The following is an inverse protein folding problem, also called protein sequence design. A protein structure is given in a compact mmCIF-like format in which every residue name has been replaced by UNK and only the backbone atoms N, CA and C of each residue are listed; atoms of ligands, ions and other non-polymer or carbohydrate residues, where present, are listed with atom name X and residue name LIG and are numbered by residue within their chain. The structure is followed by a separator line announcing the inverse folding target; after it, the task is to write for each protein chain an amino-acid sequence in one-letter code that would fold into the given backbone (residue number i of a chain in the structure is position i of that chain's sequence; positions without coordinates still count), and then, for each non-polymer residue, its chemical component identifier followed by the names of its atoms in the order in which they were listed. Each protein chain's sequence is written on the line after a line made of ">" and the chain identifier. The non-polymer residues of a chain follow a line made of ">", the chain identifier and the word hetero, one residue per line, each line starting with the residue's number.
data_IF_858086084802
#
_entry.id   IF_858086084802
#
_cell.length_a   1.000
_cell.length_b   1.000
_cell.length_c   1.000
_cell.angle_alpha   90.00
_cell.angle_beta   90.00
_cell.angle_gamma   90.00
#
_symmetry.space_group_name_H-M   'P 1'
#
loop_
_entity.id
_entity.type
_entity.pdbx_description
1 polymer ?
#
# COMPACT_ATOMS: atom_id res chain seq x y z
N UNK A 1 20.06 1.30 11.16
CA UNK A 1 18.05 0.53 10.76
C UNK A 1 17.69 0.89 12.05
N UNK A 2 16.11 1.72 11.93
CA UNK A 2 15.22 2.00 12.59
C UNK A 2 14.55 0.56 12.37
N UNK A 3 13.69 0.34 14.20
CA UNK A 3 12.84 -1.27 13.91
C UNK A 3 11.50 -0.31 12.95
N UNK A 4 11.18 -1.89 12.23
CA UNK A 4 10.26 -1.73 11.40
C UNK A 4 8.73 -1.45 11.96
N UNK A 5 8.12 0.00 11.95
CA UNK A 5 6.87 -0.16 13.38
C UNK A 5 5.76 -1.26 13.19
N UNK A 6 5.92 -2.04 12.29
CA UNK A 6 4.94 -3.14 11.86
C UNK A 6 5.86 -4.68 11.06
N UNK A 7 5.27 -5.44 11.13
CA UNK A 7 5.49 -7.07 11.13
C UNK A 7 5.12 -7.07 9.55
N UNK A 8 6.48 -6.52 8.44
CA UNK A 8 6.96 -6.55 7.26
C UNK A 8 6.08 -7.79 6.33
N UNK A 9 5.26 -7.83 5.76
CA UNK A 9 5.16 -8.79 4.55
C UNK A 9 5.67 -8.39 3.38
N UNK A 10 6.41 -7.56 2.75
CA UNK A 10 6.58 -6.92 1.49
C UNK A 10 8.41 -6.13 2.28
N UNK A 11 9.30 -6.14 1.69
CA UNK A 11 10.27 -5.52 1.29
C UNK A 11 10.85 -5.24 -0.19
N UNK A 12 10.28 -3.80 -0.71
CA UNK A 12 10.43 -3.68 -2.07
C UNK A 12 11.62 -2.34 -2.44
N UNK A 13 12.79 -2.57 -3.08
CA UNK A 13 13.74 -1.72 -3.34
C UNK A 13 13.52 -0.29 -4.47
N UNK A 14 13.31 0.74 -4.39
CA UNK A 14 13.81 1.53 -4.80
C UNK A 14 14.93 2.31 -5.06
N UNK A 15 14.98 3.14 -6.17
CA UNK A 15 16.07 4.51 -6.16
C UNK A 15 16.50 5.00 -4.79
N UNK A 16 15.36 5.26 -4.01
CA UNK A 16 15.28 6.21 -3.29
C UNK A 16 15.55 5.75 -1.56
N UNK A 17 15.69 4.30 -1.62
CA UNK A 17 15.61 3.29 -0.35
C UNK A 17 14.60 2.22 -0.53
N UNK A 18 14.02 1.84 0.68
CA UNK A 18 13.15 0.85 0.66
C UNK A 18 11.73 0.83 0.69
N UNK A 19 10.59 0.68 0.20
CA UNK A 19 9.40 0.69 0.82
C UNK A 19 8.61 -0.92 1.33
N UNK A 20 8.79 -0.61 2.63
CA UNK A 20 8.20 -1.47 3.74
C UNK A 20 6.47 -1.98 3.73
N UNK A 21 6.11 -3.35 3.45
CA UNK A 21 4.80 -3.21 3.20
C UNK A 21 4.47 -4.38 4.67
N UNK A 22 2.92 -3.51 5.67
CA UNK A 22 2.91 -4.71 6.33
C UNK A 22 1.73 -5.51 5.99
N UNK A 23 0.90 -6.61 6.65
CA UNK A 23 0.31 -7.30 6.38
C UNK A 23 -1.29 -6.56 6.67
N UNK A 24 -1.64 -6.02 7.07
CA UNK A 24 -2.29 -5.25 7.01
C UNK A 24 -2.85 -3.81 6.21
N UNK A 25 -2.00 -3.56 5.43
CA UNK A 25 -1.85 -3.02 3.84
C UNK A 25 -0.75 -1.25 4.51
N UNK A 26 -0.36 -1.86 5.77
CA UNK A 26 0.68 -0.67 6.60
C UNK A 26 1.73 -0.18 4.94
N UNK A 27 2.16 0.84 5.21
CA UNK A 27 3.37 1.24 3.83
C UNK A 27 4.31 2.11 4.66
N UNK A 28 5.74 2.00 5.00
CA UNK A 28 6.58 2.48 5.32
C UNK A 28 7.89 2.84 4.63
N UNK A 29 8.00 3.90 4.04
CA UNK A 29 9.46 4.50 3.16
C UNK A 29 10.65 4.36 4.38
N UNK A 30 11.72 3.61 3.75
CA UNK A 30 13.07 3.66 4.45
C UNK A 30 14.35 4.59 3.68
N UNK A 31 15.25 5.55 4.08
CA UNK A 31 16.03 5.75 3.16
C UNK A 31 17.37 5.20 2.96
N UNK A 32 18.24 5.32 2.13
CA UNK A 32 19.66 4.58 1.80
C UNK A 32 20.61 4.33 3.37
N UNK A 33 20.17 5.61 4.40
CA UNK A 33 20.74 5.04 6.01
C UNK A 33 20.27 4.54 7.01
N UNK A 34 18.69 3.84 6.26
CA UNK A 34 17.86 2.72 7.10
C UNK A 34 17.02 3.93 7.96
N UNK A 35 16.82 4.51 7.99
CA UNK A 35 16.30 5.54 8.67
C UNK A 35 14.68 5.82 8.03
N UNK A 36 13.49 5.90 8.87
CA UNK A 36 12.70 6.34 8.59
C UNK A 36 11.93 7.63 7.88
N UNK A 37 11.55 7.50 6.54
CA UNK A 37 10.74 8.72 5.63
C UNK A 37 9.37 8.78 6.23
N UNK A 38 9.20 10.02 6.76
CA UNK A 38 8.05 10.31 7.73
C UNK A 38 7.11 8.84 8.72
N UNK A 39 6.09 9.27 8.99
CA UNK A 39 5.08 7.75 9.93
C UNK A 39 4.64 7.03 8.88
N UNK A 40 4.17 5.70 9.19
CA UNK A 40 3.60 4.58 8.17
C UNK A 40 1.98 5.76 8.04
N UNK A 41 1.83 4.84 6.63
CA UNK A 41 0.09 5.47 6.24
C UNK A 41 -0.39 3.56 6.05
N UNK A 42 -1.28 3.51 5.93
CA UNK A 42 -1.97 2.36 5.51
C UNK A 42 -3.40 3.30 4.06
N UNK A 43 -2.63 3.36 2.67
CA UNK A 43 -2.97 3.25 2.04
C UNK A 43 -4.57 3.10 1.35
N UNK A 44 -4.27 1.31 1.49
CA UNK A 44 -5.30 0.45 1.70
C UNK A 44 -5.81 -0.54 2.54
N UNK A 45 -6.43 -1.06 3.20
CA UNK A 45 -6.68 -1.47 4.19
C UNK A 45 -6.60 -3.00 4.26
N UNK A 46 -6.31 -3.71 3.30
CA UNK A 46 -5.72 -4.87 2.70
C UNK A 46 -4.22 -5.38 2.70
N UNK A 47 -3.98 -6.70 2.82
CA UNK A 47 -2.51 -7.70 2.23
C UNK A 47 -2.59 -7.24 0.80
N UNK A 48 -1.10 -6.60 0.48
CA UNK A 48 -0.99 -6.33 -0.75
C UNK A 48 -0.88 -7.56 -1.31
N UNK A 49 -1.13 -8.07 -2.62
CA UNK A 49 -1.01 -9.31 -3.19
C UNK A 49 0.25 -9.88 -3.93
N UNK A 50 0.21 -8.50 -5.03
CA UNK A 50 1.81 -8.82 -5.78
C UNK A 50 2.15 -7.26 -5.22
N UNK A 51 3.37 -6.72 -5.89
CA UNK A 51 4.12 -5.29 -6.38
C UNK A 51 4.88 -5.45 -6.74
N UNK A 52 4.94 -4.28 -7.45
CA UNK A 52 6.33 -3.77 -7.95
C UNK A 52 6.64 -2.20 -8.32
N UNK A 53 7.72 -1.62 -7.80
CA UNK A 53 8.39 -0.73 -7.64
C UNK A 53 9.05 -0.26 -8.86
N UNK A 54 8.26 1.10 -9.97
CA UNK A 54 8.58 1.78 -11.55
C UNK A 54 8.34 3.26 -10.48
N UNK A 55 9.92 3.77 -11.03
CA UNK A 55 10.26 5.18 -11.03
C UNK A 55 9.76 5.99 -9.93
N UNK A 56 10.01 5.00 -9.08
CA UNK A 56 9.41 5.99 -7.04
C UNK A 56 8.09 5.45 -7.19
N UNK A 57 6.96 4.73 -8.17
CA UNK A 57 5.72 4.21 -7.75
C UNK A 57 5.56 3.30 -7.63
N UNK A 58 4.58 2.66 -6.47
CA UNK A 58 4.22 1.19 -6.31
C UNK A 58 2.89 0.86 -7.41
N UNK A 59 3.64 -0.26 -8.07
CA UNK A 59 2.38 -0.67 -8.97
C UNK A 59 2.17 -1.70 -7.87
N UNK A 60 0.34 -1.81 -7.46
CA UNK A 60 0.41 -3.01 -6.58
C UNK A 60 -1.42 -3.58 -7.18
N UNK A 61 -1.39 -5.19 -6.60
CA UNK A 61 -2.66 -5.44 -6.56
C UNK A 61 -2.96 -6.25 -5.26
N UNK A 62 -4.05 -5.73 -4.68
CA UNK A 62 -4.98 -6.12 -3.35
C UNK A 62 -6.25 -7.25 -3.89
N UNK A 63 -5.82 -8.40 -3.38
CA UNK A 63 -6.88 -9.59 -3.89
C UNK A 63 -7.56 -9.79 -2.17
N UNK A 64 -9.13 -9.88 -2.20
CA UNK A 64 -9.34 -10.92 -0.87
C UNK A 64 -10.72 -11.16 -1.64
N UNK A 65 -10.55 -12.62 -1.49
CA UNK A 65 -11.74 -13.15 -2.10
C UNK A 65 -13.15 -13.65 -1.00
N UNK A 66 -13.21 -13.25 0.28
CA UNK A 66 -13.77 -13.05 1.11
C UNK A 66 -14.82 -11.84 0.77
N UNK A 67 -14.45 -10.70 0.94
CA UNK A 67 -14.41 -9.56 0.59
C UNK A 67 -14.87 -9.36 -0.99
N UNK A 68 -14.78 -10.47 -1.85
CA UNK A 68 -14.53 -10.08 -3.83
C UNK A 68 -14.17 -8.75 -3.95
N UNK A 69 -13.18 -8.63 -3.56
CA UNK A 69 -12.71 -7.09 -3.61
C UNK A 69 -11.08 -7.24 -4.68
N UNK A 70 -11.05 -6.81 -5.93
CA UNK A 70 -9.75 -7.05 -6.07
C UNK A 70 -9.47 -5.60 -7.06
N UNK A 71 -8.20 -4.55 -6.64
CA UNK A 71 -7.66 -3.82 -6.83
C UNK A 71 -6.85 -3.66 -7.82
N UNK A 72 -6.29 -3.08 -8.99
CA UNK A 72 -4.80 -2.78 -9.21
C UNK A 72 -4.83 -1.10 -9.30
N UNK A 73 -3.67 -0.88 -8.30
CA UNK A 73 -3.45 0.77 -8.38
C UNK A 73 -1.68 0.93 -8.59
N UNK A 74 -1.31 2.06 -9.07
CA UNK A 74 0.03 2.80 -8.84
C UNK A 74 -0.33 3.68 -7.87
N UNK A 75 0.87 4.26 -6.49
CA UNK A 75 0.87 5.12 -5.60
C UNK A 75 2.24 5.57 -5.67
N UNK A 76 2.11 7.16 -5.96
CA UNK A 76 3.33 7.50 -5.58
C UNK A 76 3.39 7.74 -4.66
N UNK A 77 5.27 7.17 -4.02
CA UNK A 77 5.35 7.01 -3.09
C UNK A 77 6.00 8.46 -2.09
N UNK A 78 5.91 9.60 -2.52
CA UNK A 78 6.46 10.82 -2.22
C UNK A 78 4.48 11.46 -1.83
N UNK A 79 3.65 10.84 -2.31
CA UNK A 79 2.33 11.32 -1.53
C UNK A 79 1.14 10.35 -0.93
N UNK A 80 1.89 9.49 -0.45
CA UNK A 80 1.14 8.39 0.34
C UNK A 80 0.30 8.79 1.25
N UNK A 81 -0.76 8.24 1.31
CA UNK A 81 -1.91 9.00 2.63
C UNK A 81 -2.72 7.79 3.03
N UNK A 82 -2.80 7.65 4.32
CA UNK A 82 -3.84 7.57 5.11
C UNK A 82 -4.93 7.02 4.51
N UNK A 83 -5.62 5.93 4.19
CA UNK A 83 -6.83 5.12 3.54
C UNK A 83 -8.21 4.94 4.41
N UNK A 84 -8.94 4.42 3.37
CA UNK A 84 -10.26 4.10 4.17
C UNK A 84 -10.25 3.00 5.49
N UNK A 85 -11.20 3.54 6.45
CA UNK A 85 -11.11 2.08 7.21
C UNK A 85 -11.44 0.62 7.05
N UNK A 86 -11.26 -0.44 7.29
CA UNK A 86 -11.43 -1.76 7.08
C UNK A 86 -13.22 -2.29 6.84
N UNK A 87 -13.59 -0.94 8.10
CA UNK A 87 -15.28 -1.47 7.78
C UNK A 87 -15.64 -0.28 6.86
N UNK A 88 -15.40 0.36 6.17
CA UNK A 88 -15.71 1.00 5.11
C UNK A 88 -16.00 0.09 3.62
N UNK A 89 -14.54 -0.44 3.84
CA UNK A 89 -14.16 -1.46 2.79
C UNK A 89 -14.84 -2.44 2.63
N UNK A 90 -15.30 -2.81 4.07
CA UNK A 90 -16.60 -4.13 3.87
C UNK A 90 -17.38 -3.85 3.61
N UNK A 91 -18.03 -2.49 3.90
CA UNK A 91 -19.54 -1.71 3.76
C UNK A 91 -19.56 -1.84 2.05
N UNK A 92 -18.74 -1.67 1.60
CA UNK A 92 -18.27 -1.32 -0.18
C UNK A 92 -18.54 0.39 0.09
N UNK A 93 -18.44 1.10 0.51
CA UNK A 93 -18.51 2.35 0.71
C UNK A 93 -17.83 2.82 -0.90
N UNK A 94 -18.41 3.65 -1.56
CA UNK A 94 -17.71 3.73 -3.40
C UNK A 94 -16.17 4.53 -3.44
N UNK A 95 -16.16 5.48 -2.08
CA UNK A 95 -15.35 6.14 -1.74
C UNK A 95 -13.93 5.57 -1.25
N UNK A 96 -14.60 4.52 -0.34
CA UNK A 96 -13.67 3.12 0.42
C UNK A 96 -12.91 1.92 -0.78
N UNK A 97 -13.22 2.16 -1.54
CA UNK A 97 -13.10 0.74 -2.64
C UNK A 97 -11.59 0.97 -3.52
N UNK A 98 -10.95 2.11 -3.22
CA UNK A 98 -9.81 2.44 -3.93
C UNK A 98 -8.77 2.69 -3.02
N UNK A 99 -7.64 2.74 -3.11
CA UNK A 99 -6.16 3.06 -2.21
C UNK A 99 -6.45 4.10 -2.05
N UNK A 100 -6.00 5.26 -1.06
CA UNK A 100 -5.97 6.81 -1.03
C UNK A 100 -4.81 6.51 -1.82
N UNK A 101 -4.75 7.75 -2.39
CA UNK A 101 -3.36 8.75 -2.75
C UNK A 101 -3.23 8.16 -4.36
N UNK A 102 -4.32 7.13 -5.00
CA UNK A 102 -3.36 6.44 -5.70
C UNK A 102 -3.69 7.57 -7.39
N UNK A 103 -2.61 7.23 -7.94
CA UNK A 103 -2.94 8.14 -9.21
C UNK A 103 -3.72 7.28 -10.31
N UNK A 104 -3.90 6.04 -10.72
CA UNK A 104 -4.95 5.33 -11.17
C UNK A 104 -5.05 3.96 -10.31
N UNK A 105 -6.31 3.67 -10.21
CA UNK A 105 -6.84 2.42 -9.83
C UNK A 105 -8.24 2.28 -10.47
N UNK A 106 -8.01 0.76 -10.69
CA UNK A 106 -9.05 -0.09 -11.66
C UNK A 106 -9.73 -1.22 -10.88
N UNK A 107 -10.87 -1.77 -10.51
CA UNK A 107 -10.96 -3.05 -10.64
C UNK A 107 -10.46 -4.24 -11.12
N UNK A 108 -10.01 -5.10 -10.56
CA UNK A 108 -10.12 -6.45 -11.20
C UNK A 108 -11.54 -7.01 -11.25
N UNK A 109 -11.37 -8.20 -12.80
CA UNK A 109 -12.88 -9.26 -12.43
C UNK A 109 -11.59 -10.32 -11.66
N UNK A 110 -12.26 -10.54 -10.22
CA UNK A 110 -11.82 -11.80 -9.43
C UNK A 110 -13.16 -12.83 -9.83
#
# INVERSE_FOLDING_TARGET
>A
MQPCPFPPAWILPYEGGLLLVGRDGEMQCVDENGLHVGTHVRPFPMTLSHGTMIDGRLLATWIDHELRLARFAALDLNHLTEGPSKAAVRRGEPTALHPAGHLWSHALDA
#
